data_IF_196951732132
#
_entry.id   IF_196951732132
#
_cell.length_a   1.000
_cell.length_b   1.000
_cell.length_c   1.000
_cell.angle_alpha   90.00
_cell.angle_beta   90.00
_cell.angle_gamma   90.00
#
_symmetry.space_group_name_H-M   'P 1'
#
loop_
_entity.id
_entity.type
_entity.pdbx_description
1 polymer ?
#
# COMPACT_ATOMS: atom_id res chain seq x y z
N UNK A 1 15.88 43.88 17.52
CA UNK A 1 15.13 43.79 16.76
C UNK A 1 13.46 43.73 17.03
N UNK A 2 12.09 43.82 17.02
CA UNK A 2 11.41 43.72 17.24
C UNK A 2 10.87 42.33 16.58
N UNK A 3 10.08 41.94 17.57
CA UNK A 3 9.41 39.99 17.21
C UNK A 3 8.56 39.94 15.71
N UNK A 4 8.67 39.08 14.77
CA UNK A 4 8.08 39.00 13.73
C UNK A 4 6.68 39.11 14.04
N UNK A 5 5.58 39.79 13.24
CA UNK A 5 4.37 39.87 13.02
C UNK A 5 3.45 38.61 13.25
N UNK A 6 2.20 38.24 14.45
CA UNK A 6 1.65 37.00 13.79
C UNK A 6 0.95 36.87 12.49
N UNK A 7 1.06 35.60 12.26
CA UNK A 7 0.82 35.23 11.32
C UNK A 7 -0.86 35.71 11.24
N UNK A 8 -1.09 35.85 9.96
CA UNK A 8 -2.40 36.60 9.63
C UNK A 8 -3.46 35.45 9.66
N UNK A 9 -4.86 35.23 10.56
CA UNK A 9 -5.70 34.59 10.81
C UNK A 9 -6.26 33.85 9.53
N UNK A 10 -5.67 32.43 9.60
CA UNK A 10 -5.95 31.21 8.16
C UNK A 10 -7.50 31.05 8.08
N UNK A 11 -8.37 32.07 8.53
CA UNK A 11 -10.08 31.63 8.14
C UNK A 11 -10.71 32.71 8.45
N UNK A 12 -10.81 33.65 7.07
CA UNK A 12 -12.11 34.47 6.91
C UNK A 12 -12.97 34.24 6.17
N UNK A 13 -14.42 34.03 6.37
CA UNK A 13 -15.74 34.19 6.31
C UNK A 13 -16.14 32.57 5.83
N UNK A 14 -16.90 32.43 7.13
CA UNK A 14 -18.39 30.99 6.65
C UNK A 14 -18.79 30.84 5.70
N UNK A 15 -18.82 32.09 4.80
CA UNK A 15 -19.95 31.96 3.52
C UNK A 15 -19.30 30.84 2.45
N UNK A 16 -18.18 30.93 2.09
CA UNK A 16 -17.38 30.25 1.24
C UNK A 16 -17.27 28.51 1.44
N UNK A 17 -17.12 28.43 2.18
CA UNK A 17 -17.41 27.40 3.14
C UNK A 17 -18.53 25.81 2.56
N UNK A 18 -19.88 26.31 2.51
CA UNK A 18 -20.44 25.68 2.08
C UNK A 18 -20.89 25.04 1.19
N UNK A 19 -20.74 26.51 -0.01
CA UNK A 19 -20.50 26.02 -1.37
C UNK A 19 -19.56 24.69 -2.33
N UNK A 20 -18.45 24.90 -1.67
CA UNK A 20 -17.29 23.52 -1.93
C UNK A 20 -17.55 22.63 -1.08
N UNK A 21 -18.24 22.73 0.34
CA UNK A 21 -18.56 20.97 0.35
C UNK A 21 -19.59 20.09 0.13
N UNK A 22 -20.35 20.48 -0.58
CA UNK A 22 -21.60 20.26 -1.85
C UNK A 22 -21.10 19.77 -2.90
N UNK A 23 -19.68 20.79 -3.23
CA UNK A 23 -19.22 20.19 -4.43
C UNK A 23 -18.46 18.91 -4.31
N UNK A 24 -17.50 19.34 -3.07
CA UNK A 24 -16.51 18.34 -2.81
C UNK A 24 -17.32 16.70 -2.06
N UNK A 25 -18.79 16.76 -2.05
CA UNK A 25 -19.66 15.30 -1.41
C UNK A 25 -20.03 14.76 -2.73
N UNK A 26 -19.90 15.37 -4.10
CA UNK A 26 -20.29 14.48 -5.18
C UNK A 26 -18.79 14.21 -5.95
N UNK A 27 -18.02 14.68 -5.69
CA UNK A 27 -16.85 14.43 -6.27
C UNK A 27 -15.77 13.13 -5.29
N UNK A 28 -16.14 13.58 -3.76
CA UNK A 28 -15.64 12.91 -2.73
C UNK A 28 -16.47 11.36 -3.17
N UNK A 29 -17.53 10.84 -3.31
CA UNK A 29 -18.37 9.64 -3.53
C UNK A 29 -17.49 9.07 -5.14
N UNK A 30 -17.34 9.54 -5.90
CA UNK A 30 -16.47 9.33 -7.29
C UNK A 30 -15.64 8.19 -7.62
N UNK A 31 -14.59 8.78 -6.25
CA UNK A 31 -13.42 8.55 -6.21
C UNK A 31 -13.44 7.65 -5.02
N UNK A 32 -14.33 7.80 -4.35
CA UNK A 32 -14.58 6.59 -2.79
C UNK A 32 -14.29 5.29 -4.13
N UNK A 33 -15.19 5.09 -4.77
CA UNK A 33 -15.52 4.03 -5.81
C UNK A 33 -14.61 4.09 -6.61
N UNK A 34 -13.39 4.56 -7.38
CA UNK A 34 -12.15 4.01 -8.46
C UNK A 34 -11.56 2.96 -7.05
N UNK A 35 -11.06 3.62 -5.78
CA UNK A 35 -10.79 2.85 -5.16
C UNK A 35 -10.85 1.63 -4.29
N UNK A 36 -12.74 1.65 -4.34
CA UNK A 36 -13.08 0.19 -3.90
C UNK A 36 -13.19 -0.49 -5.10
N UNK A 37 -13.70 -0.09 -6.53
CA UNK A 37 -13.43 -1.11 -7.49
C UNK A 37 -11.88 -1.87 -7.98
N UNK A 38 -11.34 -0.62 -7.45
CA UNK A 38 -9.61 -1.21 -7.57
C UNK A 38 -9.65 -2.43 -6.55
N UNK A 39 -9.74 -1.83 -5.41
CA UNK A 39 -9.56 -2.97 -4.13
C UNK A 39 -10.73 -4.12 -4.12
N UNK A 40 -11.59 -4.59 -5.26
CA UNK A 40 -12.53 -5.68 -5.34
C UNK A 40 -11.84 -6.17 -6.19
N UNK A 41 -11.88 -5.26 -7.47
CA UNK A 41 -10.80 -6.14 -8.37
C UNK A 41 -9.55 -7.25 -8.53
N UNK A 42 -8.69 -6.69 -7.39
CA UNK A 42 -7.38 -7.11 -6.85
C UNK A 42 -7.64 -8.26 -6.12
N UNK A 43 -8.42 -8.32 -5.20
CA UNK A 43 -9.65 -9.62 -4.36
C UNK A 43 -9.97 -10.35 -5.15
N UNK A 44 -10.59 -10.15 -6.56
CA UNK A 44 -11.13 -10.78 -7.22
C UNK A 44 -9.76 -12.00 -7.82
N UNK A 45 -8.99 -11.20 -8.03
CA UNK A 45 -7.88 -11.74 -9.01
C UNK A 45 -6.94 -12.18 -7.90
N UNK A 46 -7.31 -12.86 -6.89
CA UNK A 46 -6.73 -13.15 -5.56
C UNK A 46 -5.15 -12.67 -5.06
N UNK A 47 -4.94 -11.12 -5.27
CA UNK A 47 -3.73 -10.41 -4.92
C UNK A 47 -4.48 -9.75 -3.62
N UNK A 48 -3.92 -8.90 -2.58
CA UNK A 48 -4.26 -8.35 -1.32
C UNK A 48 -3.73 -6.82 -1.44
N UNK A 49 -4.74 -6.45 -2.20
CA UNK A 49 -4.32 -4.65 -2.23
C UNK A 49 -4.23 -3.91 -1.08
N UNK A 50 -3.48 -2.74 -0.74
CA UNK A 50 -3.60 -1.98 -0.18
C UNK A 50 -3.97 -0.63 -0.57
N UNK A 51 -5.66 -0.40 0.04
CA UNK A 51 -6.30 0.88 -0.72
C UNK A 51 -5.79 2.11 -0.38
N UNK A 52 -4.55 2.15 0.47
CA UNK A 52 -3.74 3.78 0.76
C UNK A 52 -3.12 3.90 -0.08
N UNK A 53 -2.32 3.51 -0.86
CA UNK A 53 -1.82 3.41 -1.90
C UNK A 53 -2.25 3.82 -2.83
N UNK A 54 -3.26 3.10 -3.68
CA UNK A 54 -4.46 3.95 -4.49
C UNK A 54 -5.14 5.08 -4.21
N UNK A 55 -5.61 5.49 -2.73
CA UNK A 55 -5.95 6.34 -2.43
C UNK A 55 -4.71 7.28 -2.56
N UNK A 56 -3.81 7.22 -1.87
CA UNK A 56 -2.65 8.45 -2.04
C UNK A 56 -2.37 8.65 -3.65
N UNK A 57 -2.53 8.04 -4.44
CA UNK A 57 -1.63 7.96 -5.95
C UNK A 57 -2.98 8.33 -6.49
N UNK A 58 -3.85 8.83 -6.53
CA UNK A 58 -4.99 8.48 -7.46
C UNK A 58 -5.72 9.52 -6.92
N UNK A 59 -6.07 10.27 -5.68
CA UNK A 59 -6.84 10.87 -5.22
C UNK A 59 -6.18 11.74 -4.46
N UNK A 60 -5.42 11.92 -3.29
CA UNK A 60 -4.98 12.82 -2.55
C UNK A 60 -3.78 13.37 -3.47
N UNK A 61 -2.86 12.97 -3.91
CA UNK A 61 -1.79 13.28 -4.81
C UNK A 61 -1.59 13.72 -6.30
N UNK A 62 -3.03 12.70 -6.80
CA UNK A 62 -3.25 12.54 -8.15
C UNK A 62 -4.07 13.85 -8.34
N UNK A 63 -5.28 13.92 -7.91
CA UNK A 63 -6.65 14.75 -8.29
C UNK A 63 -6.61 16.36 -7.43
N UNK A 64 -6.77 15.68 -5.82
CA UNK A 64 -6.95 16.84 -4.50
C UNK A 64 -5.55 17.77 -5.05
N UNK A 65 -4.40 17.30 -5.59
CA UNK A 65 -3.03 18.10 -5.60
C UNK A 65 -3.37 19.02 -6.68
N UNK A 66 -3.81 18.53 -7.86
CA UNK A 66 -4.33 19.28 -8.77
C UNK A 66 -5.73 20.10 -8.89
N UNK A 67 -6.34 19.75 -7.94
CA UNK A 67 -7.27 20.86 -7.96
C UNK A 67 -6.70 21.81 -6.65
N UNK A 68 -6.12 21.27 -6.15
CA UNK A 68 -5.39 22.81 -5.15
C UNK A 68 -4.53 23.25 -6.11
N UNK A 69 -3.83 23.20 -7.03
CA UNK A 69 -3.07 23.98 -8.07
C UNK A 69 -4.11 24.55 -8.91
N UNK A 70 -5.20 24.33 -9.53
CA UNK A 70 -5.77 24.97 -10.03
C UNK A 70 -6.94 25.94 -8.99
N UNK A 71 -6.51 25.75 -7.91
CA UNK A 71 -7.19 26.89 -7.37
C UNK A 71 -5.67 28.04 -6.64
N UNK A 72 -4.90 27.92 -7.68
CA UNK A 72 -3.57 28.52 -7.08
C UNK A 72 -2.66 28.48 -5.56
N UNK A 73 -3.24 27.45 -5.18
CA UNK A 73 -2.23 26.62 -4.05
C UNK A 73 -1.06 26.60 -4.36
N UNK A 74 -0.08 26.87 -3.48
CA UNK A 74 1.20 26.62 -3.71
C UNK A 74 1.67 25.63 -3.08
N UNK A 75 0.95 24.81 -2.21
CA UNK A 75 1.31 23.43 -1.61
C UNK A 75 -0.31 22.64 -0.91
N UNK A 76 -0.07 21.53 -1.03
CA UNK A 76 -1.06 20.58 -0.42
C UNK A 76 -0.53 20.51 1.12
N UNK A 77 -0.96 20.41 2.04
CA UNK A 77 -0.66 20.20 3.54
C UNK A 77 -1.47 19.06 4.05
N UNK A 78 -0.78 18.08 4.33
CA UNK A 78 -1.27 16.91 5.19
C UNK A 78 -0.52 16.13 6.00
N UNK A 79 -1.76 15.37 6.98
CA UNK A 79 -1.29 15.09 8.33
C UNK A 79 -0.28 13.60 8.19
N UNK A 80 0.15 13.08 7.33
CA UNK A 80 0.96 11.89 7.28
C UNK A 80 2.51 12.22 8.18
N UNK A 81 2.67 11.43 8.58
CA UNK A 81 4.19 11.00 9.28
C UNK A 81 5.16 10.45 8.31
N UNK A 82 5.33 11.66 7.58
CA UNK A 82 6.64 11.40 6.93
C UNK A 82 7.02 12.82 6.71
N UNK A 83 8.67 12.60 5.99
CA UNK A 83 9.30 14.29 6.00
C UNK A 83 10.06 14.34 4.67
N UNK A 84 10.13 15.42 3.90
CA UNK A 84 10.48 15.96 2.74
C UNK A 84 11.76 16.99 3.22
N UNK A 85 12.59 17.06 2.91
CA UNK A 85 13.66 17.88 2.72
C UNK A 85 14.37 17.95 1.31
N UNK A 86 15.47 18.80 0.81
CA UNK A 86 16.40 19.26 -0.47
C UNK A 86 17.51 18.28 -0.31
N UNK A 87 18.37 18.19 -0.85
CA UNK A 87 20.08 17.73 -0.91
C UNK A 87 20.27 17.65 -2.43
N UNK A 88 21.19 18.30 -2.55
CA UNK A 88 22.03 18.10 -4.14
C UNK A 88 21.17 19.17 -5.08
N UNK A 89 19.95 19.48 -4.89
CA UNK A 89 19.00 20.19 -6.04
C UNK A 89 17.96 19.32 -5.91
N UNK A 90 17.52 17.94 -5.19
CA UNK A 90 16.91 16.90 -5.62
C UNK A 90 15.96 16.70 -3.93
N UNK A 91 14.40 16.83 -4.10
CA UNK A 91 13.80 16.34 -2.96
C UNK A 91 13.83 15.38 -2.91
N UNK A 92 13.88 14.87 -1.01
CA UNK A 92 13.60 13.75 -0.79
C UNK A 92 12.72 13.21 -0.25
N UNK A 93 11.95 11.97 -0.19
CA UNK A 93 11.01 11.58 1.22
C UNK A 93 11.47 10.77 1.92
N UNK A 94 11.42 11.31 3.07
CA UNK A 94 12.17 10.31 4.45
C UNK A 94 10.66 9.91 5.72
N UNK A 95 11.50 8.75 6.00
CA UNK A 95 11.10 8.09 7.38
C UNK A 95 10.45 9.60 8.06
N UNK A 96 9.01 8.98 8.93
CA UNK A 96 8.46 9.78 10.15
C UNK A 96 9.39 10.18 11.20
N UNK A 97 9.42 11.33 11.92
CA UNK A 97 9.96 11.08 13.32
C UNK A 97 9.72 9.98 14.40
N UNK A 98 8.12 9.40 14.22
CA UNK A 98 7.92 8.64 14.86
C UNK A 98 7.90 7.34 14.18
N UNK A 99 8.96 6.13 14.46
CA UNK A 99 9.24 5.07 13.68
C UNK A 99 7.77 4.27 13.51
N UNK A 100 6.79 4.22 14.85
CA UNK A 100 5.40 3.53 14.76
C UNK A 100 4.43 3.74 14.37
N UNK A 101 4.90 5.33 14.23
CA UNK A 101 3.70 6.09 13.14
C UNK A 101 3.98 5.80 11.57
N UNK A 102 5.37 6.02 11.32
CA UNK A 102 6.17 6.45 9.87
C UNK A 102 4.94 6.07 9.05
N UNK A 103 4.84 6.61 7.68
CA UNK A 103 3.49 7.12 6.23
C UNK A 103 4.17 6.53 5.58
N UNK A 104 6.01 6.72 5.48
CA UNK A 104 6.73 7.35 4.23
C UNK A 104 6.08 5.62 3.16
N UNK A 105 6.45 4.73 3.38
CA UNK A 105 5.56 3.53 2.85
C UNK A 105 4.59 3.72 1.88
N UNK A 106 3.71 4.72 2.49
CA UNK A 106 2.09 4.82 1.53
C UNK A 106 2.32 6.01 0.79
N UNK A 107 3.81 6.41 0.30
CA UNK A 107 3.55 7.77 0.35
C UNK A 107 5.21 7.61 -1.04
N UNK A 108 5.65 6.32 -1.40
CA UNK A 108 6.96 6.21 -2.14
C UNK A 108 6.41 6.67 -3.56
N UNK A 109 5.24 6.93 -3.99
CA UNK A 109 4.74 7.13 -4.86
C UNK A 109 5.15 8.71 -5.58
N UNK A 110 5.46 9.34 -4.45
CA UNK A 110 5.63 10.89 -4.85
C UNK A 110 7.38 11.05 -5.72
N UNK A 111 7.30 11.56 -6.59
CA UNK A 111 8.13 11.73 -7.27
C UNK A 111 8.36 13.43 -7.03
N UNK A 112 9.35 13.79 -8.11
CA UNK A 112 10.13 14.81 -7.53
C UNK A 112 9.00 16.63 -8.06
N UNK A 113 7.96 16.25 -8.75
CA UNK A 113 7.07 17.54 -8.97
C UNK A 113 6.23 17.22 -7.95
N UNK A 114 5.72 16.44 -7.28
CA UNK A 114 4.68 16.29 -6.41
C UNK A 114 5.09 16.46 -4.75
N UNK A 115 6.56 16.22 -4.62
CA UNK A 115 7.36 16.58 -3.26
C UNK A 115 7.53 17.83 -3.48
N UNK A 116 7.74 18.78 -4.52
CA UNK A 116 7.93 20.33 -4.62
C UNK A 116 6.97 20.64 -4.24
N UNK A 117 5.40 20.32 -4.01
CA UNK A 117 4.35 21.05 -3.96
C UNK A 117 3.37 20.12 -2.74
N UNK A 118 4.51 19.25 -1.99
CA UNK A 118 3.62 18.98 -0.70
C UNK A 118 4.06 18.73 0.78
N UNK A 119 3.57 19.47 2.00
CA UNK A 119 3.96 19.57 3.16
C UNK A 119 3.31 18.36 4.06
N UNK A 120 4.41 17.78 4.50
CA UNK A 120 4.02 17.31 6.08
C UNK A 120 3.96 17.52 7.03
N UNK A 121 3.21 18.41 7.34
CA UNK A 121 3.81 19.29 9.07
C UNK A 121 4.25 18.26 9.92
N UNK A 122 3.43 17.53 10.30
CA UNK A 122 3.52 16.59 11.57
C UNK A 122 4.43 15.41 10.92
N UNK A 123 5.15 15.58 10.46
CA UNK A 123 6.27 14.49 9.92
C UNK A 123 7.48 14.17 10.88
N UNK A 124 7.86 15.83 11.03
CA UNK A 124 8.89 15.58 12.47
C UNK A 124 8.65 15.63 13.72
N UNK A 125 7.37 15.21 14.45
CA UNK A 125 6.84 15.17 15.67
C UNK A 125 6.45 13.73 15.63
N UNK A 126 6.42 13.01 17.31
CA UNK A 126 5.99 11.85 16.99
C UNK A 126 4.64 11.96 17.67
N UNK A 127 3.95 10.49 17.54
CA UNK A 127 1.63 10.69 17.73
C UNK A 127 1.59 11.85 19.08
N UNK A 128 2.46 11.26 20.00
CA UNK A 128 2.38 11.93 21.38
C UNK A 128 2.43 13.59 21.47
N UNK A 129 3.54 13.93 20.55
CA UNK A 129 3.95 15.28 20.86
C UNK A 129 2.69 15.90 19.56
N UNK A 130 2.30 15.39 19.17
CA UNK A 130 1.21 15.56 17.64
C UNK A 130 -0.50 16.15 18.91
N UNK A 131 -0.60 14.84 19.22
CA UNK A 131 -2.26 15.19 20.46
C UNK A 131 -1.60 16.15 21.47
N UNK A 132 -0.62 16.41 21.93
CA UNK A 132 -0.31 17.14 23.01
C UNK A 132 -0.54 18.74 22.40
N UNK A 133 -0.01 19.01 21.22
CA UNK A 133 0.04 20.33 20.20
C UNK A 133 -1.66 20.41 20.12
N UNK A 134 -2.67 19.30 19.76
CA UNK A 134 -4.01 19.30 19.51
C UNK A 134 -4.18 19.60 20.96
N UNK A 135 -4.14 19.19 21.86
CA UNK A 135 -4.83 19.61 23.39
C UNK A 135 -4.80 21.15 23.94
N UNK A 136 -3.40 21.65 23.53
CA UNK A 136 -3.04 22.95 23.89
C UNK A 136 -4.22 23.94 23.09
N UNK A 137 -4.71 23.52 21.74
CA UNK A 137 -4.77 24.35 20.72
C UNK A 137 -6.05 24.44 20.99
N UNK A 138 -7.20 23.23 21.89
CA UNK A 138 -8.38 22.97 22.03
C UNK A 138 -9.40 21.88 20.79
N UNK A 139 -8.36 21.69 19.82
CA UNK A 139 -8.56 21.11 18.86
C UNK A 139 -9.64 19.77 19.43
N UNK A 140 -10.94 19.66 18.39
CA UNK A 140 -11.53 18.79 18.93
C UNK A 140 -11.63 17.44 18.47
N UNK A 141 -10.55 17.04 17.95
CA UNK A 141 -9.63 15.73 17.03
C UNK A 141 -8.67 15.07 18.50
N UNK A 142 -8.29 16.13 18.94
CA UNK A 142 -7.24 15.60 20.17
C UNK A 142 -7.31 14.24 20.51
N UNK A 143 -8.59 13.96 21.10
CA UNK A 143 -9.21 12.19 21.44
C UNK A 143 -9.67 11.68 20.87
N UNK A 144 -9.40 11.80 19.35
CA UNK A 144 -9.91 10.97 18.47
C UNK A 144 -9.23 9.81 18.38
N UNK A 145 -9.98 8.70 18.50
CA UNK A 145 -9.18 6.97 17.99
C UNK A 145 -8.48 7.12 16.91
N UNK A 146 -7.68 6.37 16.60
CA UNK A 146 -6.77 6.12 15.43
C UNK A 146 -7.88 5.37 14.05
N UNK A 147 -8.15 6.01 13.26
CA UNK A 147 -8.92 4.76 12.37
C UNK A 147 -7.87 3.60 12.05
N UNK A 148 -8.10 2.57 12.33
CA UNK A 148 -7.29 1.56 11.82
C UNK A 148 -7.58 0.52 10.85
N UNK A 149 -8.42 1.11 10.32
CA UNK A 149 -9.04 0.14 9.35
C UNK A 149 -9.19 0.70 8.11
N UNK A 150 -10.17 -0.19 7.32
CA UNK A 150 -10.40 0.84 5.73
C UNK A 150 -11.35 1.64 5.94
N UNK A 151 -11.12 2.99 5.39
CA UNK A 151 -11.31 4.03 5.84
C UNK A 151 -13.11 3.83 5.00
N UNK A 152 -13.45 3.05 4.01
CA UNK A 152 -14.75 2.71 3.06
C UNK A 152 -15.73 1.75 3.70
N UNK A 153 -15.00 0.43 4.38
CA UNK A 153 -15.36 -0.13 5.11
C UNK A 153 -15.88 -0.18 6.89
N UNK A 154 -17.19 0.06 6.79
CA UNK A 154 -17.67 0.94 8.06
C UNK A 154 -17.64 0.26 9.30
N UNK A 155 -17.79 -1.36 9.54
CA UNK A 155 -17.67 -2.13 10.31
C UNK A 155 -16.73 -3.16 10.23
N UNK A 156 -15.73 -2.96 9.77
CA UNK A 156 -14.31 -3.67 9.70
C UNK A 156 -14.34 -4.65 9.46
N UNK A 157 -15.79 -5.16 8.85
CA UNK A 157 -15.79 -6.27 8.02
C UNK A 157 -15.55 -6.48 6.45
N UNK A 158 -14.54 -6.44 6.38
CA UNK A 158 -13.98 -6.65 4.63
C UNK A 158 -14.55 -7.86 3.91
N UNK A 159 -14.72 -8.54 4.60
CA UNK A 159 -15.50 -10.07 3.71
C UNK A 159 -16.78 -9.85 3.37
N UNK A 160 -17.70 -9.16 4.16
CA UNK A 160 -19.08 -8.53 4.65
C UNK A 160 -18.72 -7.76 2.94
N UNK A 161 -18.23 -6.84 2.86
CA UNK A 161 -18.23 -6.19 1.85
C UNK A 161 -17.88 -6.56 0.40
N UNK A 162 -16.66 -7.33 0.14
CA UNK A 162 -16.58 -8.01 -0.68
C UNK A 162 -17.84 -8.97 -1.60
N UNK A 163 -18.71 -9.77 -0.62
CA UNK A 163 -19.88 -10.03 -0.71
C UNK A 163 -20.68 -9.32 -1.25
N UNK A 164 -20.72 -8.29 -0.53
CA UNK A 164 -21.47 -7.36 -1.41
C UNK A 164 -20.88 -6.71 -2.53
N UNK A 165 -20.14 -6.47 -3.06
CA UNK A 165 -20.15 -5.66 -3.77
C UNK A 165 -19.12 -6.57 -4.96
N UNK A 166 -18.58 -8.24 -5.17
CA UNK A 166 -18.36 -8.95 -6.34
C UNK A 166 -19.13 -10.44 -5.61
N UNK A 167 -20.27 -10.57 -5.33
CA UNK A 167 -20.54 -12.13 -4.85
C UNK A 167 -20.80 -12.97 -5.89
N UNK A 168 -19.77 -12.49 -6.99
CA UNK A 168 -19.65 -13.77 -8.00
C UNK A 168 -18.22 -14.40 -7.74
N UNK A 169 -17.82 -13.75 -7.20
CA UNK A 169 -15.86 -14.19 -7.18
C UNK A 169 -16.06 -14.87 -5.71
N UNK A 170 -16.92 -14.79 -4.34
CA UNK A 170 -17.02 -15.37 -3.77
C UNK A 170 -17.80 -17.13 -3.73
N UNK A 171 -17.07 -17.73 -4.26
CA UNK A 171 -17.66 -18.81 -4.33
C UNK A 171 -16.68 -20.33 -3.28
N UNK A 172 -17.28 -21.10 -2.95
CA UNK A 172 -16.39 -21.79 -2.23
C UNK A 172 -15.75 -23.17 -3.36
N UNK A 173 -15.07 -23.09 -2.50
CA UNK A 173 -13.69 -24.27 -3.30
C UNK A 173 -13.32 -25.05 -2.36
N UNK A 174 -12.34 -26.25 -2.56
CA UNK A 174 -11.74 -26.93 -2.02
C UNK A 174 -10.45 -26.09 -1.09
N UNK A 175 -9.97 -26.89 -0.03
CA UNK A 175 -8.82 -26.75 0.31
C UNK A 175 -7.41 -27.93 0.19
N UNK A 176 -6.75 -27.81 -0.86
CA UNK A 176 -5.60 -28.43 -0.90
C UNK A 176 -4.73 -28.41 0.22
N UNK A 177 -3.84 -29.59 0.63
CA UNK A 177 -2.44 -29.61 1.07
C UNK A 177 -1.78 -29.57 -0.55
N UNK A 178 -0.34 -29.54 0.02
CA UNK A 178 0.49 -29.16 -0.68
C UNK A 178 1.40 -30.27 -1.86
N UNK A 179 0.73 -31.65 -1.60
CA UNK A 179 0.44 -32.74 -2.40
C UNK A 179 -0.60 -32.77 -3.35
N UNK A 180 -1.48 -32.08 -3.11
CA UNK A 180 -2.82 -31.68 -3.57
C UNK A 180 -4.21 -31.86 -3.24
N UNK A 181 -3.99 -32.93 -2.21
CA UNK A 181 -5.09 -33.69 -1.64
C UNK A 181 -6.32 -32.79 -0.83
N UNK A 182 -7.65 -32.96 -0.94
CA UNK A 182 -8.51 -31.94 -0.27
C UNK A 182 -8.97 -32.28 1.06
N UNK A 183 -8.09 -31.25 1.73
CA UNK A 183 -8.38 -31.12 2.99
C UNK A 183 -9.46 -30.56 3.67
N UNK A 184 -10.12 -30.04 3.26
CA UNK A 184 -11.24 -29.29 3.42
C UNK A 184 -11.74 -28.19 2.61
N UNK A 185 -12.84 -27.59 2.66
CA UNK A 185 -13.42 -26.62 1.94
C UNK A 185 -12.96 -24.91 2.42
N UNK A 186 -13.08 -23.81 1.47
CA UNK A 186 -13.08 -22.35 1.61
C UNK A 186 -14.27 -21.94 1.13
N UNK A 187 -14.51 -20.37 1.90
CA UNK A 187 -15.62 -19.75 1.40
C UNK A 187 -15.56 -18.67 0.42
N UNK A 188 -14.63 -18.70 -0.07
CA UNK A 188 -14.45 -17.70 -1.30
C UNK A 188 -13.09 -17.63 -0.92
N UNK A 189 -12.03 -17.61 -2.26
CA UNK A 189 -10.49 -17.56 -2.06
C UNK A 189 -10.14 -16.03 -1.88
N UNK A 190 -11.55 -14.61 -2.44
CA UNK A 190 -11.24 -13.56 -1.74
C UNK A 190 -10.91 -13.51 -0.38
N UNK A 191 -11.36 -13.85 0.66
CA UNK A 191 -11.31 -14.06 1.96
C UNK A 191 -10.10 -14.44 2.89
N UNK A 192 -9.08 -14.92 1.79
CA UNK A 192 -7.63 -15.39 2.06
C UNK A 192 -6.14 -14.49 1.41
N UNK A 193 -5.38 -14.86 2.22
CA UNK A 193 -4.11 -14.18 1.71
C UNK A 193 -2.95 -14.90 2.03
N UNK A 194 -1.52 -14.70 1.16
CA UNK A 194 -0.75 -15.67 1.33
C UNK A 194 -0.23 -15.50 2.78
N UNK A 195 0.04 -16.47 3.54
CA UNK A 195 0.78 -16.91 4.89
C UNK A 195 -0.25 -16.51 5.98
N UNK A 196 -1.78 -16.25 5.77
CA UNK A 196 -2.60 -16.31 6.34
C UNK A 196 -2.81 -17.93 7.44
N UNK A 197 -2.85 -18.16 9.10
CA UNK A 197 -2.93 -18.87 9.32
C UNK A 197 -3.78 -18.92 10.12
N UNK A 198 -4.59 -18.28 10.41
CA UNK A 198 -6.26 -18.22 11.32
C UNK A 198 -7.29 -18.30 10.44
N UNK A 199 -8.98 -18.78 10.73
CA UNK A 199 -9.68 -18.94 9.46
C UNK A 199 -9.63 -20.11 8.89
N UNK A 200 -8.71 -20.58 8.52
CA UNK A 200 -8.81 -22.07 7.74
C UNK A 200 -9.49 -22.80 8.05
N UNK A 201 -10.13 -23.21 9.24
CA UNK A 201 -11.18 -24.17 9.36
C UNK A 201 -10.88 -25.52 9.34
N UNK A 202 -9.45 -25.79 9.40
CA UNK A 202 -8.88 -27.19 9.57
C UNK A 202 -8.16 -27.58 10.73
N UNK A 203 -8.41 -28.79 10.85
CA UNK A 203 -7.65 -29.64 12.37
C UNK A 203 -6.50 -29.61 11.48
N UNK A 204 -5.17 -30.00 12.00
CA UNK A 204 -4.26 -30.35 11.54
C UNK A 204 -3.17 -30.78 12.75
N UNK A 205 -2.04 -31.87 12.54
CA UNK A 205 -1.11 -31.87 13.35
C UNK A 205 -0.44 -30.48 13.75
N UNK A 206 -0.12 -29.97 12.56
CA UNK A 206 0.97 -28.87 12.99
C UNK A 206 0.12 -27.70 12.37
N UNK A 207 0.48 -26.55 12.34
CA UNK A 207 0.20 -25.01 11.49
C UNK A 207 0.33 -24.88 10.02
N UNK A 208 -0.98 -24.63 9.81
CA UNK A 208 -1.04 -24.77 8.45
C UNK A 208 -1.12 -23.26 8.15
N UNK A 209 -0.52 -22.65 6.65
CA UNK A 209 -0.27 -21.15 6.14
C UNK A 209 -1.08 -21.16 4.87
N UNK A 210 -1.73 -20.33 4.33
CA UNK A 210 -1.83 -20.29 3.03
C UNK A 210 -0.78 -19.98 1.78
N UNK A 211 0.05 -21.38 1.45
CA UNK A 211 0.82 -20.59 0.53
C UNK A 211 0.51 -20.18 -0.81
N UNK A 212 -0.38 -20.49 -1.60
CA UNK A 212 -0.78 -19.80 -2.48
C UNK A 212 -2.64 -19.71 -2.64
N UNK A 213 -2.85 -18.40 -3.63
CA UNK A 213 -4.52 -19.23 -4.19
C UNK A 213 -4.19 -19.46 -5.73
N UNK A 214 -5.28 -20.51 -5.70
CA UNK A 214 -5.25 -21.21 -7.07
C UNK A 214 -6.33 -20.45 -8.21
N UNK A 215 -6.19 -19.56 -8.45
CA UNK A 215 -7.47 -18.97 -9.29
C UNK A 215 -7.93 -20.03 -10.16
N UNK A 216 -7.15 -20.87 -11.07
CA UNK A 216 -7.96 -21.73 -12.04
C UNK A 216 -8.72 -22.75 -11.57
N UNK A 217 -8.01 -23.32 -10.32
CA UNK A 217 -8.98 -24.13 -10.21
C UNK A 217 -9.68 -24.03 -8.63
N UNK A 218 -9.96 -22.70 -8.43
CA UNK A 218 -10.77 -22.01 -7.18
C UNK A 218 -10.44 -23.14 -5.87
N UNK A 219 -9.14 -22.85 -5.77
CA UNK A 219 -8.70 -23.65 -4.87
C UNK A 219 -7.12 -23.08 -3.82
N UNK A 220 -8.04 -23.48 -2.71
CA UNK A 220 -6.91 -22.61 -1.37
C UNK A 220 -5.39 -23.72 -1.26
N UNK A 221 -4.44 -23.76 -1.77
CA UNK A 221 -3.41 -24.39 -1.03
C UNK A 221 -3.05 -23.84 0.53
N UNK A 222 -2.47 -24.63 1.22
CA UNK A 222 -2.17 -24.42 2.26
C UNK A 222 -1.17 -25.49 2.54
N UNK A 223 -0.15 -25.38 4.16
CA UNK A 223 1.09 -26.04 4.15
C UNK A 223 1.65 -25.34 5.32
N UNK A 224 2.36 -26.32 5.69
CA UNK A 224 3.75 -26.03 7.16
C UNK A 224 4.12 -24.53 6.60
N UNK A 225 4.70 -23.69 7.86
CA UNK A 225 5.54 -22.22 7.51
C UNK A 225 6.67 -22.55 6.77
N UNK A 226 7.24 -23.42 6.58
CA UNK A 226 8.89 -23.41 5.79
C UNK A 226 8.32 -23.81 4.52
N UNK A 227 7.33 -23.98 3.95
CA UNK A 227 6.81 -23.87 2.47
C UNK A 227 6.57 -22.35 2.10
N UNK A 228 6.53 -21.27 2.87
CA UNK A 228 6.37 -20.20 3.05
C UNK A 228 7.66 -19.48 2.50
N UNK A 229 8.62 -19.25 2.57
CA UNK A 229 9.72 -18.24 2.12
C UNK A 229 10.36 -18.01 0.95
N UNK A 230 10.28 -17.03 0.63
CA UNK A 230 10.49 -16.43 -0.82
C UNK A 230 11.63 -15.90 -0.50
N UNK A 231 12.78 -15.46 -1.51
CA UNK A 231 13.88 -14.46 -1.74
C UNK A 231 13.84 -13.60 -2.60
N UNK A 232 12.52 -13.56 -3.64
CA UNK A 232 12.49 -12.84 -4.84
C UNK A 232 11.28 -12.57 -4.77
N UNK A 233 11.44 -11.26 -5.39
CA UNK A 233 9.96 -10.73 -6.04
C UNK A 233 10.00 -9.80 -7.50
N UNK A 234 9.15 -10.44 -7.96
CA UNK A 234 9.25 -8.98 -9.00
C UNK A 234 7.94 -7.37 -8.64
N UNK A 235 8.05 -6.77 -8.99
CA UNK A 235 7.28 -5.66 -8.83
C UNK A 235 7.03 -4.41 -10.00
N UNK A 236 6.00 -4.04 -10.38
CA UNK A 236 5.37 -3.69 -11.60
C UNK A 236 5.00 -1.64 -10.84
N UNK A 237 4.63 -0.78 -11.65
CA UNK A 237 3.90 0.25 -11.79
C UNK A 237 5.32 1.02 -10.46
N UNK A 238 6.72 0.52 -10.72
CA UNK A 238 7.68 1.24 -9.96
C UNK A 238 7.71 2.74 -9.97
N UNK A 239 8.12 3.57 -9.09
CA UNK A 239 8.17 4.80 -8.98
C UNK A 239 9.45 5.07 -7.90
N UNK A 240 10.15 5.88 -9.02
CA UNK A 240 11.86 6.40 -8.16
C UNK A 240 11.26 7.87 -7.84
N UNK A 241 11.88 7.64 -6.12
CA UNK A 241 11.57 9.31 -5.83
C UNK A 241 12.57 10.10 -6.22
N UNK A 242 13.63 9.95 -6.80
CA UNK A 242 14.71 10.67 -7.80
C UNK A 242 14.23 11.07 -8.79
N UNK A 243 13.00 10.23 -9.41
CA UNK A 243 12.75 10.61 -10.69
C UNK A 243 13.65 9.66 -12.01
N UNK A 244 14.27 8.86 -11.48
CA UNK A 244 15.83 8.16 -12.04
C UNK A 244 15.91 6.76 -12.03
N UNK A 245 15.88 5.78 -12.65
CA UNK A 245 15.84 4.16 -11.81
C UNK A 245 17.97 3.95 -12.02
N UNK A 246 18.17 3.69 -10.82
CA UNK A 246 19.56 3.45 -10.54
C UNK A 246 20.05 2.49 -11.88
N UNK A 247 21.24 3.04 -12.63
CA UNK A 247 21.55 2.62 -13.17
C UNK A 247 22.18 1.06 -13.06
N UNK A 248 22.89 0.78 -12.01
CA UNK A 248 23.56 -0.44 -11.51
C UNK A 248 21.84 -0.98 -10.36
N UNK A 249 22.38 -2.75 -10.04
CA UNK A 249 21.58 -3.08 -8.81
C UNK A 249 22.06 -2.41 -7.36
N UNK A 250 21.37 -2.02 -6.41
CA UNK A 250 21.82 -0.81 -5.27
C UNK A 250 20.93 -1.93 -4.22
N UNK A 251 22.15 -2.15 -3.08
CA UNK A 251 21.83 -2.22 -1.53
C UNK A 251 20.94 -1.81 -0.62
N UNK A 252 19.71 -2.92 -0.61
CA UNK A 252 18.96 -2.04 -0.08
C UNK A 252 18.24 -2.20 1.38
N UNK A 253 17.54 -1.45 2.00
CA UNK A 253 16.31 -2.02 3.03
C UNK A 253 14.96 -2.27 2.65
N UNK A 254 14.17 -3.01 2.08
CA UNK A 254 13.01 -3.09 2.39
C UNK A 254 11.77 -3.71 2.94
N UNK A 255 10.82 -3.04 2.89
CA UNK A 255 9.58 -3.48 3.38
C UNK A 255 8.35 -4.27 2.15
N UNK A 256 8.25 -5.17 2.73
CA UNK A 256 7.35 -5.75 1.41
C UNK A 256 5.66 -6.01 1.74
N UNK A 257 5.26 -4.82 2.95
CA UNK A 257 3.63 -4.52 3.67
C UNK A 257 3.92 -3.52 4.57
N UNK A 258 2.90 -2.62 5.17
CA UNK A 258 3.30 -1.40 6.02
C UNK A 258 3.87 -1.58 7.29
N UNK A 259 2.88 -3.01 7.89
CA UNK A 259 3.63 -3.05 9.25
C UNK A 259 5.05 -3.90 9.03
N UNK A 260 5.43 -4.55 8.09
CA UNK A 260 6.58 -5.09 8.09
C UNK A 260 7.72 -4.77 8.72
N UNK A 261 8.93 -5.80 9.20
CA UNK A 261 10.09 -4.67 9.53
C UNK A 261 10.86 -5.01 8.01
N UNK A 262 11.92 -3.98 7.98
CA UNK A 262 13.18 -3.50 7.14
C UNK A 262 13.75 -5.58 6.98
N UNK A 263 14.39 -4.97 5.46
CA UNK A 263 14.68 -6.58 5.36
C UNK A 263 16.12 -6.50 4.43
N UNK A 264 17.33 -6.32 4.88
CA UNK A 264 17.80 -6.59 3.42
C UNK A 264 17.82 -7.21 2.30
N UNK A 265 17.80 -6.53 1.23
CA UNK A 265 17.45 -6.62 -0.10
C UNK A 265 18.72 -6.14 -1.10
N UNK A 266 18.57 -6.53 -2.72
CA UNK A 266 19.26 -6.28 -3.76
C UNK A 266 17.75 -5.42 -4.78
N UNK A 267 17.98 -4.66 -5.37
CA UNK A 267 17.25 -3.98 -6.22
C UNK A 267 17.90 -3.63 -6.93
N UNK A 268 16.75 -4.07 -8.05
CA UNK A 268 17.57 -3.92 -9.30
C UNK A 268 16.50 -3.53 -10.20
N UNK A 269 16.60 -2.31 -10.52
CA UNK A 269 15.66 -1.55 -12.09
C UNK A 269 15.51 -2.82 -13.11
N UNK A 270 14.81 -2.89 -13.62
CA UNK A 270 14.33 -3.70 -14.74
C UNK A 270 13.36 -2.63 -15.79
N UNK A 271 13.17 -3.22 -17.02
CA UNK A 271 12.51 -2.10 -18.61
C UNK A 271 10.86 -2.45 -17.71
N UNK A 272 10.40 -1.57 -18.52
CA UNK A 272 8.53 -0.86 -18.28
C UNK A 272 8.48 -0.41 -17.42
N UNK A 273 9.07 0.29 -16.03
CA UNK A 273 9.00 0.30 -14.97
C UNK A 273 8.47 -0.74 -13.65
N UNK A 274 9.18 -1.93 -13.75
CA UNK A 274 9.67 -2.84 -13.34
C UNK A 274 10.96 -2.72 -12.40
N UNK A 275 10.32 -4.11 -11.75
CA UNK A 275 11.68 -3.99 -10.52
C UNK A 275 12.37 -5.03 -10.02
N UNK A 276 13.09 -5.85 -10.11
CA UNK A 276 13.41 -7.31 -9.38
C UNK A 276 14.03 -7.09 -7.69
N UNK A 277 13.82 -7.29 -6.79
CA UNK A 277 14.20 -7.23 -5.38
C UNK A 277 14.36 -8.67 -5.01
N UNK A 278 15.90 -8.92 -4.56
CA UNK A 278 16.30 -10.16 -4.05
C UNK A 278 16.90 -10.14 -2.44
N UNK A 279 16.15 -10.77 -1.53
CA UNK A 279 16.40 -10.31 0.00
C UNK A 279 17.60 -11.09 -0.03
N UNK A 280 18.31 -11.09 1.24
CA UNK A 280 19.67 -11.78 1.82
C UNK A 280 19.23 -13.23 2.66
N UNK A 281 17.69 -13.12 3.12
CA UNK A 281 17.03 -14.32 3.69
C UNK A 281 15.66 -13.95 3.25
N UNK A 282 15.00 -15.63 2.97
CA UNK A 282 14.05 -15.94 3.30
C UNK A 282 12.60 -15.10 3.71
N UNK A 283 11.89 -14.52 3.11
CA UNK A 283 10.46 -13.59 3.75
C UNK A 283 9.28 -14.34 3.75
N UNK A 284 8.77 -14.71 4.73
CA UNK A 284 7.15 -15.83 4.42
C UNK A 284 6.56 -15.21 3.92
N UNK A 285 6.04 -13.66 3.81
CA UNK A 285 4.56 -13.21 3.65
C UNK A 285 4.75 -12.13 2.29
N UNK A 286 5.49 -12.25 1.46
CA UNK A 286 5.49 -12.27 0.27
C UNK A 286 4.23 -12.37 -0.37
N UNK A 287 3.41 -10.89 -0.82
CA UNK A 287 2.34 -11.39 -0.75
C UNK A 287 1.57 -10.40 -2.00
N UNK A 288 1.18 -10.60 -3.49
CA UNK A 288 1.05 -10.00 -4.57
C UNK A 288 -0.10 -9.38 -3.89
N UNK A 289 -0.42 -8.17 -4.86
CA UNK A 289 -0.95 -6.76 -4.64
C UNK A 289 -0.19 -5.91 -3.22
N UNK A 290 -0.08 -6.45 -2.58
CA UNK A 290 1.20 -5.26 -1.72
C UNK A 290 2.05 -4.30 -2.47
N UNK A 291 2.67 -3.55 -1.75
CA UNK A 291 3.65 -2.65 -2.01
C UNK A 291 4.95 -3.35 -1.96
N UNK A 292 6.11 -3.19 -2.52
CA UNK A 292 7.62 -3.53 -1.95
C UNK A 292 8.23 -1.72 -1.59
N UNK A 293 8.74 -1.30 -0.72
CA UNK A 293 9.29 0.24 -0.38
C UNK A 293 10.80 -0.19 -0.23
N UNK A 294 11.85 0.32 -0.94
CA UNK A 294 13.10 0.47 -0.95
C UNK A 294 13.59 1.50 -0.25
N UNK A 295 14.51 1.31 0.89
CA UNK A 295 15.16 2.70 1.85
C UNK A 295 16.45 2.06 1.55
N UNK A 296 17.46 3.33 1.89
CA UNK A 296 18.42 3.59 1.97
C UNK A 296 18.16 4.69 3.34
N UNK A 297 18.93 4.39 4.28
CA UNK A 297 18.62 4.86 5.85
C UNK A 297 17.47 5.33 5.86
N UNK A 298 17.39 6.43 6.49
CA UNK A 298 15.53 7.09 6.51
C UNK A 298 15.11 7.22 5.03
N UNK A 299 15.66 7.13 3.70
CA UNK A 299 15.43 7.96 2.82
C UNK A 299 15.11 6.63 1.61
N UNK A 300 13.36 7.03 1.24
CA UNK A 300 12.97 6.05 0.75
C UNK A 300 13.46 6.41 -1.17
N UNK A 301 14.22 5.36 -1.67
CA UNK A 301 14.25 5.38 -2.67
C UNK A 301 13.40 5.12 -3.89
N UNK A 302 12.40 3.84 -3.77
CA UNK A 302 11.82 4.01 -4.52
C UNK A 302 11.17 2.90 -4.01
N UNK A 303 9.51 2.41 -4.80
CA UNK A 303 8.52 1.34 -4.37
C UNK A 303 7.87 0.88 -5.56
N UNK A 304 7.16 -0.01 -5.37
CA UNK A 304 6.21 -0.89 -6.54
C UNK A 304 5.77 -1.48 -6.31
N UNK A 305 4.49 -2.10 -6.53
CA UNK A 305 3.25 -3.18 -6.76
C UNK A 305 4.03 -4.31 -6.55
N UNK A 306 3.99 -5.22 -6.22
CA UNK A 306 4.18 -6.90 -6.16
C UNK A 306 3.17 -7.78 -6.61
N UNK A 307 3.90 -8.10 -7.91
CA UNK A 307 2.86 -8.58 -9.24
C UNK A 307 3.52 -10.18 -9.43
N UNK A 308 4.77 -10.60 -9.22
CA UNK A 308 5.11 -12.15 -9.27
C UNK A 308 6.34 -12.36 -8.05
N UNK A 309 5.99 -13.19 -7.32
CA UNK A 309 6.63 -13.82 -6.42
C UNK A 309 7.08 -15.54 -7.68
N UNK A 310 8.88 -15.02 -7.62
CA UNK A 310 8.87 -16.77 -8.48
C UNK A 310 8.73 -17.99 -7.31
N UNK A 311 8.40 -19.23 -7.61
CA UNK A 311 8.46 -20.02 -7.19
C UNK A 311 10.15 -20.44 -6.35
N UNK A 312 10.11 -20.74 -5.71
CA UNK A 312 11.12 -20.98 -4.84
C UNK A 312 12.17 -22.46 -5.67
N UNK A 313 13.13 -22.18 -5.56
CA UNK A 313 13.92 -23.65 -6.23
C UNK A 313 13.59 -25.10 -5.73
N UNK A 314 12.42 -25.08 -4.12
CA UNK A 314 12.36 -26.14 -3.79
C UNK A 314 11.00 -27.10 -4.50
N UNK A 315 10.85 -26.65 -5.43
CA UNK A 315 9.62 -27.44 -6.43
C UNK A 315 11.12 -28.07 -7.47
N UNK A 316 10.82 -29.67 -7.23
CA UNK A 316 11.57 -29.88 -8.50
C UNK A 316 11.51 -29.90 -9.90
N UNK A 317 12.28 -30.31 -11.23
CA UNK A 317 11.76 -29.72 -12.42
C UNK A 317 10.71 -30.18 -12.67
N UNK A 318 9.76 -28.99 -13.65
CA UNK A 318 8.68 -29.11 -14.13
C UNK A 318 7.37 -28.36 -13.96
N UNK A 319 8.10 -27.40 -13.75
CA UNK A 319 6.32 -26.28 -14.17
C UNK A 319 6.94 -24.83 -14.69
N UNK A 320 7.71 -24.85 -16.22
CA UNK A 320 7.83 -23.57 -16.31
C UNK A 320 6.78 -22.94 -17.10
N UNK A 321 6.05 -22.17 -16.69
CA UNK A 321 4.96 -21.48 -17.52
C UNK A 321 4.64 -20.11 -16.49
N UNK A 322 5.13 -19.60 -17.08
CA UNK A 322 4.91 -17.91 -16.80
C UNK A 322 3.39 -17.42 -17.75
N UNK A 323 2.22 -17.36 -17.03
CA UNK A 323 1.14 -16.86 -17.31
C UNK A 323 0.92 -15.70 -18.88
N UNK A 324 0.74 -15.50 -19.72
CA UNK A 324 0.81 -14.25 -20.74
C UNK A 324 0.07 -13.10 -20.51
N UNK A 325 0.22 -12.26 -19.76
CA UNK A 325 -0.38 -10.83 -19.72
C UNK A 325 -1.25 -10.99 -20.81
N UNK A 326 -2.58 -10.77 -20.87
CA UNK A 326 -3.69 -10.43 -22.09
C UNK A 326 -3.20 -9.06 -22.26
N UNK A 327 -3.15 -8.46 -22.89
CA UNK A 327 -3.40 -7.30 -24.09
C UNK A 327 -5.37 -7.30 -23.67
N UNK A 328 -4.85 -6.23 -22.78
CA UNK A 328 -6.12 -5.47 -22.75
C UNK A 328 -6.56 -4.83 -24.04
N UNK A 329 -7.53 -4.66 -24.71
CA UNK A 329 -7.57 -3.47 -26.01
C UNK A 329 -7.66 -2.27 -25.35
N UNK A 330 -6.77 -1.63 -25.86
CA UNK A 330 -6.97 0.28 -25.89
C UNK A 330 -8.47 0.32 -27.13
N UNK A 331 -9.41 0.81 -26.71
CA UNK A 331 -10.84 1.33 -27.35
C UNK A 331 -12.15 1.78 -26.59
N UNK A 332 -12.11 3.20 -26.99
CA UNK A 332 -12.64 4.41 -26.69
C UNK A 332 -13.11 4.71 -25.30
#
# INVERSE_FOLDING_TARGET
PPPPPPPPPLFSSRRRHTRYADRSRGLGDVYKRQVVDYFVAEYCQGRTPNPCLACNRHIRFGRLLRHAQALDASYLATGHYARVDRASGRFRLRTGADPQKDQSYVLYMLGQEELNQVLFPVGGYTKTQVRSMARQRNLPVAEKDESMELCFVSDDDYRRFLQTHAPEAVQPGPILDTAGNEIGRHHGLPFYTVGQRRGLGIAAPEALYVIRLDLARNALVVGPSRKLGQRALEAGQVCYVSGEPPSEPVRVQAKIRYKATLASATWTALEEGQARVVFDAPLRDITPGQAVVAYQESEVLAGGIIDYVPASDLAGPGSEGKPALGQGDQHA
#
